data_IF_833149589687
#
_entry.id   IF_833149589687
#
_cell.length_a   1.000
_cell.length_b   1.000
_cell.length_c   1.000
_cell.angle_alpha   90.00
_cell.angle_beta   90.00
_cell.angle_gamma   90.00
#
_symmetry.space_group_name_H-M   'P 1'
#
loop_
_entity.id
_entity.type
_entity.pdbx_description
1 polymer ?
#
# COMPACT_ATOMS: atom_id res chain seq x y z
N UNK A 1 -3.51 12.01 -23.90
CA UNK A 1 -2.51 12.76 -23.16
C UNK A 1 -1.97 11.53 -22.03
N UNK A 2 -2.97 10.82 -21.76
CA UNK A 2 -2.60 9.91 -20.18
C UNK A 2 -1.58 8.56 -20.72
N UNK A 3 -1.86 8.16 -22.31
CA UNK A 3 -0.87 7.36 -22.37
C UNK A 3 0.31 7.74 -22.89
N UNK A 4 0.78 8.97 -23.28
CA UNK A 4 2.07 9.51 -23.49
C UNK A 4 2.63 9.68 -21.57
N UNK A 5 2.27 9.99 -20.62
CA UNK A 5 2.27 9.99 -19.44
C UNK A 5 2.78 8.94 -19.26
N UNK A 6 2.02 7.57 -19.05
CA UNK A 6 2.41 6.28 -18.69
C UNK A 6 3.88 5.78 -19.35
N UNK A 7 4.20 6.17 -21.01
CA UNK A 7 4.98 6.03 -21.39
C UNK A 7 6.50 6.41 -21.17
N UNK A 8 6.46 7.82 -21.01
CA UNK A 8 7.53 8.33 -20.20
C UNK A 8 7.87 8.35 -18.83
N UNK A 9 6.82 7.80 -17.66
CA UNK A 9 6.62 7.12 -16.44
C UNK A 9 7.78 5.76 -16.60
N UNK A 10 7.18 4.68 -17.86
CA UNK A 10 7.50 3.60 -17.78
C UNK A 10 9.02 3.66 -17.90
N UNK A 11 9.57 4.72 -19.16
CA UNK A 11 11.13 4.94 -19.60
C UNK A 11 11.69 5.26 -18.23
N UNK A 12 11.25 6.53 -17.55
CA UNK A 12 12.25 6.95 -16.22
C UNK A 12 12.28 6.53 -15.04
N UNK A 13 11.38 4.99 -15.21
CA UNK A 13 11.55 4.22 -13.59
C UNK A 13 12.36 2.96 -14.40
N UNK A 14 12.21 2.37 -15.59
CA UNK A 14 13.32 2.00 -15.84
C UNK A 14 14.72 2.16 -16.18
N UNK A 15 14.69 3.20 -16.12
CA UNK A 15 16.43 3.64 -16.52
C UNK A 15 16.44 4.82 -15.20
N UNK A 16 15.96 5.01 -14.16
CA UNK A 16 16.33 5.54 -13.18
C UNK A 16 17.33 4.10 -12.15
N UNK A 17 18.49 4.96 -12.22
CA UNK A 17 19.24 4.20 -10.70
C UNK A 17 18.83 4.45 -9.60
N UNK A 18 18.00 5.19 -9.43
CA UNK A 18 17.32 5.58 -7.74
C UNK A 18 16.12 4.70 -7.15
N UNK A 19 15.88 4.12 -8.40
CA UNK A 19 14.51 2.71 -8.62
C UNK A 19 15.46 1.72 -7.01
N UNK A 20 14.70 1.58 -6.47
CA UNK A 20 14.89 0.49 -5.59
C UNK A 20 13.63 -0.27 -4.91
N UNK A 21 13.23 -1.56 -5.35
CA UNK A 21 12.92 -2.20 -3.87
C UNK A 21 12.85 -2.21 -2.70
N UNK A 22 12.25 -1.89 -1.77
CA UNK A 22 12.25 -2.08 -0.34
C UNK A 22 13.03 -3.03 0.10
N UNK A 23 14.35 -3.50 1.25
CA UNK A 23 14.63 -4.76 1.78
C UNK A 23 13.71 -5.32 2.03
N UNK A 24 13.11 -6.37 2.41
CA UNK A 24 11.80 -7.03 3.31
C UNK A 24 10.94 -7.02 1.99
N UNK A 25 10.69 -6.23 1.45
CA UNK A 25 9.43 -6.03 0.93
C UNK A 25 8.68 -7.31 -0.12
N UNK A 26 9.36 -8.24 -0.70
CA UNK A 26 9.20 -8.57 -1.33
C UNK A 26 9.45 -10.15 -0.64
N UNK A 27 10.09 -10.14 0.61
CA UNK A 27 9.53 -11.31 1.35
C UNK A 27 8.65 -11.09 2.25
N UNK A 28 8.31 -9.99 2.48
CA UNK A 28 7.10 -9.89 3.35
C UNK A 28 5.94 -10.34 2.32
N UNK A 29 5.87 -9.52 1.13
CA UNK A 29 4.78 -9.91 0.65
C UNK A 29 4.47 -11.55 0.23
N UNK A 30 5.71 -12.02 0.14
CA UNK A 30 5.26 -13.87 -0.01
C UNK A 30 5.05 -14.34 1.39
N UNK A 31 5.63 -13.66 2.50
CA UNK A 31 4.96 -14.42 3.94
C UNK A 31 3.27 -14.40 3.89
N UNK A 32 2.80 -13.05 3.68
CA UNK A 32 1.68 -13.02 4.07
C UNK A 32 1.11 -13.78 2.51
N UNK A 33 1.00 -13.54 1.60
CA UNK A 33 0.56 -14.60 0.70
C UNK A 33 0.49 -15.81 0.97
N UNK A 34 1.97 -16.16 1.61
CA UNK A 34 1.47 -17.90 2.44
C UNK A 34 0.81 -18.08 3.52
N UNK A 35 1.21 -17.28 4.08
CA UNK A 35 -0.22 -17.16 5.30
C UNK A 35 -1.96 -17.12 4.82
N UNK A 36 -2.26 -16.90 3.67
CA UNK A 36 -3.54 -16.62 3.10
C UNK A 36 -4.16 -15.36 3.01
N UNK A 37 -3.38 -14.55 3.67
CA UNK A 37 -3.78 -12.55 3.52
C UNK A 37 -3.91 -12.69 1.91
N UNK A 38 -5.36 -11.60 1.42
CA UNK A 38 -5.45 -10.77 0.36
C UNK A 38 -4.62 -9.96 0.42
N UNK A 39 -3.94 -9.78 -0.75
CA UNK A 39 -3.35 -8.26 -0.66
C UNK A 39 -4.04 -7.46 -1.42
N UNK A 40 -4.19 -5.81 -1.57
CA UNK A 40 -4.40 -4.94 -2.25
C UNK A 40 -3.53 -4.19 -2.62
N UNK A 41 -3.45 -3.20 -3.06
CA UNK A 41 -2.38 -1.84 -3.16
C UNK A 41 -3.48 -0.58 -3.49
N UNK A 42 -3.41 0.13 -2.45
CA UNK A 42 -4.22 1.42 -2.27
C UNK A 42 -3.09 2.92 -2.62
N UNK A 43 -3.43 3.42 -3.54
CA UNK A 43 -2.50 4.70 -4.30
C UNK A 43 -3.53 5.64 -4.40
N UNK A 44 -2.57 7.14 -4.23
CA UNK A 44 -3.13 7.87 -4.26
C UNK A 44 -2.71 8.28 -5.90
N UNK A 45 -2.04 7.71 -6.80
CA UNK A 45 -1.78 8.00 -8.50
C UNK A 45 -3.22 7.05 -8.96
N UNK A 46 -2.90 7.38 -10.51
CA UNK A 46 -4.09 6.85 -11.00
C UNK A 46 -3.61 5.14 -11.86
N UNK A 47 -4.48 4.37 -11.61
CA UNK A 47 -4.07 2.69 -11.66
C UNK A 47 -2.96 2.25 -12.76
N UNK A 48 -2.63 3.11 -13.62
CA UNK A 48 -1.86 2.87 -14.56
C UNK A 48 -0.43 3.21 -14.08
N UNK A 49 -0.35 4.30 -13.74
CA UNK A 49 1.23 4.59 -13.51
C UNK A 49 1.48 3.97 -11.69
N UNK A 50 0.86 3.58 -11.12
CA UNK A 50 0.64 2.59 -9.73
C UNK A 50 1.30 1.53 -10.00
N UNK A 51 0.86 0.76 -11.21
CA UNK A 51 1.17 -0.75 -11.32
C UNK A 51 2.22 -0.26 -12.26
N UNK A 52 2.48 0.44 -12.95
CA UNK A 52 4.17 1.02 -13.69
C UNK A 52 5.17 0.83 -13.16
N UNK A 53 4.84 1.48 -11.79
CA UNK A 53 6.32 1.58 -10.67
C UNK A 53 6.51 0.53 -9.99
N UNK A 54 5.34 -0.70 -10.43
CA UNK A 54 5.72 -2.02 -9.33
C UNK A 54 6.08 -2.96 -10.73
N UNK A 55 6.15 -2.31 -11.66
CA UNK A 55 6.63 -3.64 -12.73
C UNK A 55 8.18 -3.98 -12.59
N UNK A 56 9.19 -3.16 -12.31
CA UNK A 56 10.62 -4.08 -12.94
C UNK A 56 11.13 -4.43 -11.25
N UNK A 57 10.33 -4.33 -10.46
CA UNK A 57 10.67 -4.74 -9.17
C UNK A 57 9.58 -6.23 -9.05
N UNK A 58 8.39 -6.66 -10.47
CA UNK A 58 7.56 -7.22 -10.44
C UNK A 58 6.58 -7.73 -9.63
N UNK A 59 6.61 -5.87 -8.40
CA UNK A 59 5.18 -6.34 -7.38
C UNK A 59 3.80 -6.60 -7.07
N UNK A 60 3.51 -6.19 -8.82
CA UNK A 60 2.12 -6.58 -9.04
C UNK A 60 1.73 -7.80 -8.68
N UNK A 61 2.33 -8.65 -9.11
CA UNK A 61 1.88 -10.42 -8.86
C UNK A 61 1.16 -10.72 -7.61
N UNK A 62 1.37 -9.93 -6.67
CA UNK A 62 1.19 -10.55 -4.98
C UNK A 62 -0.32 -9.63 -4.80
N UNK A 63 -0.18 -8.69 -5.96
CA UNK A 63 -1.96 -7.51 -4.93
C UNK A 63 -2.77 -8.15 -6.56
N UNK A 64 -4.08 -8.95 -5.69
CA UNK A 64 -4.84 -9.53 -6.69
C UNK A 64 -6.33 -8.35 -6.68
N UNK A 65 -5.74 -7.16 -5.94
CA UNK A 65 -7.33 -6.07 -6.12
C UNK A 65 -6.37 -4.74 -6.00
N UNK A 66 -7.07 -3.68 -6.43
CA UNK A 66 -6.85 -2.07 -6.05
C UNK A 66 -7.48 -1.27 -6.06
N UNK A 67 -7.18 -0.20 -5.38
CA UNK A 67 -7.98 1.34 -5.29
C UNK A 67 -7.15 2.32 -5.35
N UNK A 68 -7.33 3.16 -6.55
CA UNK A 68 -6.13 4.31 -7.08
C UNK A 68 -7.20 5.78 -6.80
N UNK A 69 -6.14 6.45 -6.63
CA UNK A 69 -6.82 8.26 -6.92
C UNK A 69 -7.52 8.37 -8.55
N UNK A 70 -7.57 7.88 -9.15
CA UNK A 70 -8.39 7.66 -10.04
C UNK A 70 -10.03 7.16 -9.42
N UNK A 71 -10.34 6.69 -8.86
CA UNK A 71 -11.37 6.44 -7.98
C UNK A 71 -12.07 7.80 -7.37
N UNK A 72 -11.42 7.93 -6.45
CA UNK A 72 -11.66 9.06 -5.94
C UNK A 72 -10.59 10.01 -5.47
N UNK A 73 -10.37 11.21 -5.32
CA UNK A 73 -9.46 12.46 -4.87
C UNK A 73 -9.16 12.42 -3.26
N UNK A 74 -10.25 11.82 -2.67
CA UNK A 74 -10.24 11.63 -0.91
C UNK A 74 -9.60 9.98 -0.21
N UNK A 75 -8.47 10.19 -0.05
CA UNK A 75 -7.48 8.98 0.38
C UNK A 75 -8.45 8.26 1.21
N UNK A 76 -9.41 8.88 2.82
CA UNK A 76 -9.95 7.57 2.92
C UNK A 76 -10.94 6.77 2.27
N UNK A 77 -11.55 7.69 0.60
CA UNK A 77 -12.96 6.76 0.23
C UNK A 77 -11.84 5.45 -0.44
N UNK A 78 -10.52 6.29 -1.14
CA UNK A 78 -10.09 5.34 -1.88
C UNK A 78 -9.52 3.84 -1.06
N UNK A 79 -9.39 4.10 0.39
CA UNK A 79 -8.79 2.77 1.49
C UNK A 79 -10.43 2.38 1.78
N UNK A 80 -11.68 2.86 2.00
CA UNK A 80 -12.38 2.43 2.06
C UNK A 80 -13.31 1.42 0.67
N UNK A 81 -12.69 1.76 -0.36
CA UNK A 81 -12.95 0.88 -1.53
C UNK A 81 -12.52 -0.12 -1.28
N UNK A 82 -10.78 0.28 -1.37
CA UNK A 82 -9.95 -1.09 -0.88
C UNK A 82 -10.73 -2.19 -0.24
N UNK A 83 -11.22 -1.56 1.20
CA UNK A 83 -11.63 -2.46 2.02
C UNK A 83 -12.69 -3.39 1.34
N UNK A 84 -13.97 -2.60 0.48
CA UNK A 84 -15.21 -2.84 0.62
C UNK A 84 -14.61 -4.18 -1.20
N UNK A 85 -13.68 -4.15 -1.65
CA UNK A 85 -13.37 -4.60 -2.52
C UNK A 85 -12.64 -5.91 -1.89
N UNK A 86 -11.55 -5.88 -1.06
CA UNK A 86 -11.69 -6.93 -0.14
C UNK A 86 -12.62 -7.91 0.44
N UNK A 87 -13.48 -7.43 0.88
CA UNK A 87 -14.91 -8.11 1.75
C UNK A 87 -15.85 -8.74 0.71
N UNK A 88 -15.67 -8.15 -0.42
CA UNK A 88 -16.60 -8.60 -1.95
C UNK A 88 -15.71 -10.20 -2.14
N UNK A 89 -14.28 -10.27 -2.17
CA UNK A 89 -13.35 -11.30 -1.95
C UNK A 89 -13.47 -12.32 -1.17
N UNK A 90 -13.44 -11.78 0.28
CA UNK A 90 -14.20 -12.41 1.62
C UNK A 90 -15.47 -12.99 1.33
N UNK A 91 -16.21 -12.87 0.84
CA UNK A 91 -17.67 -13.17 0.63
C UNK A 91 -18.60 -12.45 2.08
N UNK A 92 -17.93 -11.75 2.66
CA UNK A 92 -18.43 -11.24 4.21
C UNK A 92 -18.03 -9.97 4.42
N UNK A 93 -18.48 -8.72 4.98
CA UNK A 93 -17.75 -7.60 5.42
C UNK A 93 -16.74 -8.23 6.89
N UNK A 94 -15.35 -7.47 6.39
CA UNK A 94 -14.43 -7.33 7.19
C UNK A 94 -14.82 -6.75 8.78
N UNK A 95 -14.07 -7.19 9.92
CA UNK A 95 -13.81 -6.45 11.16
C UNK A 95 -12.53 -5.51 11.12
N UNK A 96 -12.33 -4.40 11.95
CA UNK A 96 -11.55 -3.43 11.81
C UNK A 96 -9.94 -4.45 11.60
N UNK A 97 -10.48 -5.14 12.95
CA UNK A 97 -8.86 -5.91 13.47
C UNK A 97 -8.62 -7.23 12.09
N UNK A 98 -9.27 -7.36 10.95
CA UNK A 98 -8.91 -8.21 10.17
C UNK A 98 -8.68 -6.98 8.67
N UNK A 99 -8.73 -6.37 8.67
CA UNK A 99 -8.13 -5.07 7.90
C UNK A 99 -6.38 -4.81 8.42
N UNK A 100 -5.57 -4.23 7.60
CA UNK A 100 -4.16 -3.79 7.64
C UNK A 100 -3.94 -3.20 6.47
N UNK A 101 -3.61 -1.54 7.08
CA UNK A 101 -3.24 -0.47 5.94
C UNK A 101 -1.82 -0.49 6.23
N UNK A 102 -1.12 -0.34 5.69
CA UNK A 102 0.38 -0.72 5.74
C UNK A 102 0.60 0.88 4.62
N UNK A 103 1.39 2.08 5.41
CA UNK A 103 1.69 3.12 4.28
C UNK A 103 2.97 3.96 5.46
N UNK A 104 3.33 5.08 4.71
CA UNK A 104 4.98 5.92 4.91
C UNK A 104 4.85 6.95 5.08
N UNK A 105 3.33 7.92 5.15
CA UNK A 105 2.79 8.88 5.32
C UNK A 105 2.41 9.30 6.56
N UNK A 106 2.04 10.02 7.38
CA UNK A 106 0.40 10.57 8.36
C UNK A 106 -0.88 10.36 7.49
N UNK A 107 -0.64 10.90 6.70
CA UNK A 107 -1.85 10.79 5.56
C UNK A 107 -2.47 9.31 5.39
N UNK A 108 -1.33 8.27 5.52
CA UNK A 108 -1.75 6.85 5.07
C UNK A 108 -2.30 6.79 6.48
N UNK A 109 -1.54 6.44 7.65
CA UNK A 109 -2.41 6.73 8.80
C UNK A 109 -3.63 7.25 9.00
N UNK A 110 -3.58 8.58 8.86
CA UNK A 110 -5.32 8.98 9.03
C UNK A 110 -6.22 8.27 8.39
N UNK A 111 -6.06 7.89 7.05
CA UNK A 111 -7.34 7.44 5.93
C UNK A 111 -7.35 5.84 6.39
N UNK A 112 -5.82 5.29 6.71
CA UNK A 112 -6.53 3.81 7.35
C UNK A 112 -7.14 4.10 8.69
N UNK A 113 -7.31 4.94 9.59
CA UNK A 113 -8.12 5.26 10.89
C UNK A 113 -9.36 5.29 10.79
N UNK A 114 -9.12 6.37 9.84
CA UNK A 114 -10.70 7.17 9.16
C UNK A 114 -11.58 6.01 8.05
N UNK A 115 -11.18 4.66 7.50
CA UNK A 115 -11.78 4.28 7.10
C UNK A 115 -11.84 2.77 7.94
N UNK A 116 -11.37 2.65 9.61
CA UNK A 116 -11.37 1.58 10.50
C UNK A 116 -11.15 0.39 10.04
N UNK A 117 -9.54 0.65 9.70
CA UNK A 117 -8.30 -0.27 9.75
C UNK A 117 -7.67 -0.26 10.72
N UNK A 118 -6.78 -1.29 10.99
CA UNK A 118 -5.70 -1.10 11.78
C UNK A 118 -4.63 -0.38 10.76
N UNK A 119 -3.84 0.94 11.27
CA UNK A 119 -2.82 1.55 10.48
C UNK A 119 -1.63 0.83 11.00
N UNK A 120 -0.72 0.23 10.01
CA UNK A 120 0.67 0.05 10.00
C UNK A 120 1.61 1.07 9.78
N UNK A 121 2.48 1.90 10.37
CA UNK A 121 3.27 2.98 9.54
C UNK A 121 4.58 2.31 9.53
N UNK A 122 5.37 2.53 8.40
CA UNK A 122 6.59 2.39 8.17
C UNK A 122 7.60 3.88 7.35
N UNK A 123 8.49 4.11 8.28
CA UNK A 123 9.50 5.20 7.64
C UNK A 123 9.63 5.34 6.19
N UNK A 124 9.58 6.43 5.61
CA UNK A 124 10.35 6.66 4.23
C UNK A 124 11.11 7.44 4.06
N UNK A 125 11.99 7.94 3.29
CA UNK A 125 12.88 8.90 3.52
C UNK A 125 12.65 10.58 3.75
N UNK A 126 11.39 10.79 3.58
CA UNK A 126 10.63 12.13 3.57
C UNK A 126 9.74 12.54 5.46
N UNK A 127 9.59 10.84 5.92
CA UNK A 127 8.84 10.69 6.91
C UNK A 127 9.49 9.59 7.93
N UNK A 128 9.32 10.42 8.82
CA UNK A 128 10.35 9.81 10.17
C UNK A 128 9.34 8.77 11.19
N UNK A 129 9.74 8.17 11.79
CA UNK A 129 9.10 7.12 13.24
C UNK A 129 8.23 7.90 13.90
N UNK A 130 8.54 8.45 14.26
CA UNK A 130 7.95 9.65 15.50
C UNK A 130 6.79 10.23 14.99
N UNK A 131 6.85 10.83 13.50
CA UNK A 131 5.64 11.40 12.84
C UNK A 131 4.45 10.53 12.57
N UNK A 132 4.82 8.97 12.06
CA UNK A 132 3.73 7.98 12.11
C UNK A 132 3.36 7.85 13.62
N UNK A 133 3.58 7.94 14.40
CA UNK A 133 3.41 7.46 15.97
C UNK A 133 2.59 8.85 16.42
N UNK A 134 2.68 9.95 15.93
CA UNK A 134 2.11 11.47 16.24
C UNK A 134 0.97 11.71 15.31
N UNK A 135 1.02 10.46 14.40
CA UNK A 135 -0.30 10.35 13.45
C UNK A 135 -1.45 9.17 14.23
N UNK A 136 -0.87 8.65 14.84
CA UNK A 136 -1.49 7.76 16.12
C UNK A 136 -1.65 6.49 14.84
N UNK A 137 -0.27 5.89 14.30
CA UNK A 137 -0.36 4.67 13.66
C UNK A 137 -0.36 3.35 14.81
N UNK A 138 -1.18 2.42 14.69
CA UNK A 138 -1.36 1.12 16.11
C UNK A 138 -0.04 0.58 16.22
N UNK A 139 0.61 0.25 14.72
CA UNK A 139 2.18 -0.18 14.92
C UNK A 139 3.00 0.94 13.78
N UNK A 140 4.02 0.65 14.41
CA UNK A 140 5.25 1.31 13.68
C UNK A 140 6.46 0.36 13.40
N UNK A 141 6.59 -0.54 12.46
CA UNK A 141 7.62 -1.25 11.87
C UNK A 141 9.28 0.05 11.85
N UNK A 142 10.09 -0.44 11.64
CA UNK A 142 11.34 0.17 11.34
C UNK A 142 11.72 0.45 10.14
N UNK A 143 11.61 -1.23 9.46
CA UNK A 143 11.58 -1.25 8.18
C UNK A 143 10.63 -2.72 7.56
N UNK A 144 10.54 -2.97 6.44
CA UNK A 144 9.75 -4.10 5.96
C UNK A 144 10.26 -5.56 6.60
N UNK A 145 11.41 -5.37 7.01
CA UNK A 145 12.36 -6.39 7.70
C UNK A 145 11.61 -7.28 8.89
N UNK A 146 11.26 -6.14 9.39
CA UNK A 146 10.45 -6.35 11.01
C UNK A 146 10.08 -7.24 10.87
N UNK A 147 9.05 -8.38 11.83
CA UNK A 147 8.03 -9.28 12.17
C UNK A 147 6.54 -8.11 11.78
N UNK A 148 6.05 -8.96 10.87
CA UNK A 148 4.90 -8.08 10.79
C UNK A 148 3.63 -7.81 11.88
N UNK A 149 2.89 -7.55 12.51
CA UNK A 149 1.97 -7.81 13.92
C UNK A 149 1.04 -8.77 12.96
N UNK A 150 1.13 -9.58 14.46
CA UNK A 150 0.14 -11.12 14.41
C UNK A 150 0.46 -11.66 13.41
N UNK A 151 1.41 -11.72 12.82
CA UNK A 151 2.42 -12.90 11.46
C UNK A 151 3.69 -13.58 12.10
#
# INVERSE_FOLDING_TARGET
MYAKYLWHLSEEIWTSKAYQVLEGAEDLLQRLTNAGIILGVISGAMEGAARTKMEPGKLNRYFVFGSYGSDSPDRTEVTQLGIAKAARLHGRDLAAEEVYVVGDTPRDVAAARAAGATAIGVPAVTTGADELRAAQADHVLQSLTEPFPDL
#
